data_IF_380640470387
#
_entry.id   IF_380640470387
#
_cell.length_a   1.000
_cell.length_b   1.000
_cell.length_c   1.000
_cell.angle_alpha   90.00
_cell.angle_beta   90.00
_cell.angle_gamma   90.00
#
_symmetry.space_group_name_H-M   'P 1'
#
loop_
_entity.id
_entity.type
_entity.pdbx_description
1 polymer ?
#
# COMPACT_ATOMS: atom_id res chain seq x y z
N UNK A 1 29.58 -15.61 24.77
CA UNK A 1 28.16 -16.52 25.00
C UNK A 1 27.23 -15.33 25.08
N UNK A 2 27.22 -14.33 25.66
CA UNK A 2 26.27 -13.43 25.50
C UNK A 2 25.73 -13.11 24.46
N UNK A 3 26.78 -12.41 23.71
CA UNK A 3 26.55 -12.11 22.17
C UNK A 3 26.50 -13.43 21.41
N UNK A 4 26.33 -14.49 21.46
CA UNK A 4 26.11 -15.44 20.82
C UNK A 4 24.37 -15.91 20.83
N UNK A 5 24.19 -15.87 22.49
CA UNK A 5 22.66 -15.83 22.74
C UNK A 5 21.88 -14.71 21.93
N UNK A 6 22.32 -13.64 21.95
CA UNK A 6 21.71 -12.75 21.47
C UNK A 6 21.52 -12.71 20.52
N UNK A 7 22.71 -13.31 18.98
CA UNK A 7 22.15 -13.80 17.78
C UNK A 7 21.80 -14.54 17.64
N UNK A 8 21.60 -15.62 18.50
CA UNK A 8 20.49 -17.14 18.31
C UNK A 8 19.28 -16.34 18.51
N UNK A 9 18.57 -15.59 18.95
CA UNK A 9 17.55 -15.30 19.47
C UNK A 9 17.03 -14.85 18.48
N UNK A 10 18.19 -13.11 17.96
CA UNK A 10 17.55 -12.60 17.01
C UNK A 10 17.27 -13.15 15.55
N UNK A 11 17.82 -14.15 15.25
CA UNK A 11 17.64 -15.44 14.40
C UNK A 11 16.52 -15.98 14.36
N UNK A 12 16.13 -16.72 15.82
CA UNK A 12 15.00 -16.71 15.76
C UNK A 12 13.50 -16.04 15.68
N UNK A 13 13.19 -14.67 16.27
CA UNK A 13 12.66 -13.68 16.05
C UNK A 13 12.29 -13.12 14.55
N UNK A 14 13.28 -13.31 13.68
CA UNK A 14 13.35 -12.58 12.58
C UNK A 14 12.34 -13.85 11.57
N UNK A 15 12.87 -15.33 12.12
CA UNK A 15 12.11 -16.57 11.34
C UNK A 15 10.88 -16.35 11.44
N UNK A 16 10.31 -16.36 12.85
CA UNK A 16 8.82 -15.94 13.12
C UNK A 16 8.33 -15.21 12.31
N UNK A 17 8.72 -13.51 12.29
CA UNK A 17 8.51 -12.64 11.80
C UNK A 17 8.79 -13.09 9.91
N UNK A 18 9.49 -13.96 9.51
CA UNK A 18 9.23 -14.17 8.42
C UNK A 18 8.38 -15.54 7.62
N UNK A 19 7.76 -16.29 8.70
CA UNK A 19 6.62 -16.91 8.44
C UNK A 19 5.27 -16.29 8.48
N UNK A 20 5.00 -15.45 9.84
CA UNK A 20 4.31 -14.39 9.64
C UNK A 20 3.71 -14.09 8.31
N UNK A 21 4.79 -13.08 7.85
CA UNK A 21 4.56 -12.36 6.42
C UNK A 21 4.92 -13.20 5.11
N UNK A 22 4.79 -15.02 5.56
CA UNK A 22 3.83 -15.61 4.64
C UNK A 22 2.97 -16.82 4.80
N UNK A 23 2.35 -16.24 5.95
CA UNK A 23 1.05 -16.73 6.71
C UNK A 23 1.62 -18.23 6.79
N UNK A 24 2.39 -18.93 7.07
CA UNK A 24 2.77 -20.33 7.11
C UNK A 24 1.84 -20.23 8.69
N UNK A 25 1.38 -21.66 8.46
CA UNK A 25 0.54 -21.81 10.36
C UNK A 25 1.42 -22.48 11.27
N UNK A 26 1.83 -21.70 12.33
CA UNK A 26 2.61 -22.55 13.40
C UNK A 26 2.18 -23.88 13.79
N UNK A 27 1.03 -24.32 13.17
CA UNK A 27 0.92 -25.44 13.77
C UNK A 27 1.27 -26.42 12.36
N UNK A 28 1.29 -26.26 11.60
CA UNK A 28 1.70 -26.54 9.99
C UNK A 28 2.98 -27.69 10.42
N UNK A 29 3.15 -28.59 9.33
CA UNK A 29 4.57 -29.31 9.45
C UNK A 29 5.76 -28.33 8.86
N UNK A 30 5.46 -27.17 7.77
CA UNK A 30 6.10 -26.69 7.03
C UNK A 30 6.31 -24.87 7.88
N UNK A 31 4.94 -24.95 9.34
CA UNK A 31 5.79 -23.94 9.83
C UNK A 31 6.35 -24.24 11.39
N UNK A 32 7.00 -25.66 11.77
CA UNK A 32 7.51 -26.22 12.54
C UNK A 32 9.07 -26.49 11.79
N UNK A 33 9.43 -26.27 10.50
CA UNK A 33 10.56 -26.23 9.83
C UNK A 33 11.60 -25.20 10.08
N UNK A 34 13.18 -25.01 10.50
CA UNK A 34 13.52 -24.03 10.61
C UNK A 34 14.01 -23.29 8.70
N UNK A 35 14.11 -22.44 8.67
CA UNK A 35 14.33 -21.31 7.31
C UNK A 35 16.23 -21.35 7.65
N UNK A 36 16.48 -22.06 6.50
CA UNK A 36 17.91 -21.50 6.24
C UNK A 36 17.51 -20.55 4.89
N UNK A 37 18.73 -19.48 4.61
CA UNK A 37 18.88 -18.85 3.78
C UNK A 37 19.47 -19.38 2.80
N UNK A 38 19.47 -19.55 1.46
CA UNK A 38 20.06 -20.89 0.66
C UNK A 38 20.93 -19.72 0.10
N UNK A 39 20.69 -18.46 -0.12
CA UNK A 39 21.85 -17.51 -1.12
C UNK A 39 22.54 -16.39 -0.23
N UNK A 40 23.93 -16.43 -0.81
CA UNK A 40 24.36 -15.80 -0.41
C UNK A 40 24.91 -14.10 -0.78
N UNK A 41 24.84 -12.95 0.20
CA UNK A 41 25.02 -12.13 -0.25
C UNK A 41 25.67 -11.38 -1.46
N UNK A 42 25.59 -11.42 -2.18
CA UNK A 42 26.54 -11.41 -3.53
C UNK A 42 26.57 -9.79 -3.65
N UNK A 43 26.93 -9.31 -4.19
CA UNK A 43 27.82 -7.61 -4.61
C UNK A 43 28.05 -7.86 -5.88
N UNK A 44 26.49 -7.77 -6.43
CA UNK A 44 26.06 -7.17 -7.97
C UNK A 44 26.12 -5.81 -8.17
N UNK A 45 26.96 -4.52 -8.71
CA UNK A 45 26.39 -3.70 -9.42
C UNK A 45 25.77 -3.87 -10.52
N UNK A 46 24.43 -4.08 -10.07
CA UNK A 46 23.44 -3.85 -10.87
C UNK A 46 23.07 -2.94 -11.90
N UNK A 47 22.22 -3.24 -12.63
CA UNK A 47 22.08 -2.02 -13.58
C UNK A 47 21.46 -0.37 -12.89
N UNK A 48 22.21 0.17 -12.74
CA UNK A 48 21.59 1.77 -11.86
C UNK A 48 20.86 1.91 -12.52
N UNK A 49 19.35 1.82 -12.15
CA UNK A 49 18.37 2.37 -12.34
C UNK A 49 18.37 3.90 -12.29
N UNK A 50 18.68 4.84 -13.47
CA UNK A 50 19.09 5.96 -13.26
C UNK A 50 17.65 6.93 -12.10
N UNK A 51 18.17 7.70 -11.65
CA UNK A 51 17.47 8.76 -10.59
C UNK A 51 15.82 8.77 -11.46
N UNK A 52 16.04 9.50 -12.68
CA UNK A 52 15.14 9.74 -13.15
C UNK A 52 14.21 8.55 -13.75
N UNK A 53 14.39 7.80 -13.74
CA UNK A 53 13.70 6.50 -14.52
C UNK A 53 13.13 5.71 -13.17
N UNK A 54 13.65 6.25 -11.95
CA UNK A 54 13.36 5.72 -10.61
C UNK A 54 11.66 6.60 -10.37
N UNK A 55 12.43 7.64 -10.48
CA UNK A 55 11.18 8.70 -9.98
C UNK A 55 10.05 8.71 -11.08
N UNK A 56 10.66 8.41 -12.39
CA UNK A 56 8.99 8.57 -13.70
C UNK A 56 8.58 7.14 -13.15
N UNK A 57 8.98 6.09 -13.22
CA UNK A 57 8.18 4.84 -12.33
C UNK A 57 7.02 5.04 -11.21
N UNK A 58 7.69 5.42 -10.12
CA UNK A 58 7.08 5.70 -9.14
C UNK A 58 6.14 7.06 -9.18
N UNK A 59 6.26 7.62 -10.06
CA UNK A 59 5.22 8.78 -10.47
C UNK A 59 3.74 8.28 -11.24
N UNK A 60 4.54 7.17 -12.17
CA UNK A 60 3.44 6.44 -12.71
C UNK A 60 2.57 5.48 -12.50
N UNK A 61 3.22 4.38 -11.24
CA UNK A 61 2.89 3.07 -11.11
C UNK A 61 2.39 2.98 -9.76
N UNK A 62 2.73 3.93 -8.89
CA UNK A 62 2.43 3.58 -7.26
C UNK A 62 0.74 3.84 -7.56
N UNK A 63 0.01 3.12 -6.70
CA UNK A 63 -1.29 2.68 -5.99
C UNK A 63 -1.41 3.76 -5.24
N UNK A 64 -0.81 3.88 -4.00
CA UNK A 64 -1.41 5.06 -3.36
C UNK A 64 -2.01 6.40 -4.37
N UNK A 65 -1.00 6.97 -5.08
CA UNK A 65 -1.14 8.07 -6.26
C UNK A 65 -2.26 7.68 -7.03
N UNK A 66 -2.15 6.39 -7.53
CA UNK A 66 -3.60 6.55 -8.88
C UNK A 66 -4.69 5.87 -7.84
N UNK A 67 -4.96 5.65 -6.54
CA UNK A 67 -5.71 6.04 -5.76
C UNK A 67 -6.35 6.87 -5.51
N UNK A 68 -5.55 8.00 -5.35
CA UNK A 68 -5.77 9.54 -4.60
C UNK A 68 -6.54 10.17 -6.23
N UNK A 69 -5.79 9.84 -7.28
CA UNK A 69 -6.31 10.26 -8.75
C UNK A 69 -7.58 9.92 -8.73
N UNK A 70 -7.91 8.76 -8.67
CA UNK A 70 -9.37 8.26 -8.96
C UNK A 70 -10.38 8.64 -7.70
N UNK A 71 -9.84 8.86 -6.53
CA UNK A 71 -10.38 9.65 -5.53
C UNK A 71 -10.91 10.91 -5.99
N UNK A 72 -9.95 11.85 -7.18
CA UNK A 72 -10.33 13.02 -7.50
C UNK A 72 -11.37 13.26 -8.69
N UNK A 73 -11.49 11.87 -9.42
CA UNK A 73 -12.41 11.89 -10.51
C UNK A 73 -13.81 11.82 -9.81
N UNK A 74 -13.76 10.35 -8.54
CA UNK A 74 -15.08 10.47 -7.88
C UNK A 74 -15.67 11.81 -7.44
N UNK A 75 -14.71 12.68 -6.54
CA UNK A 75 -15.25 14.27 -5.93
C UNK A 75 -15.72 15.26 -6.93
N UNK A 76 -15.38 15.01 -8.32
CA UNK A 76 -15.35 15.85 -9.60
C UNK A 76 -17.04 15.59 -9.79
N UNK A 77 -17.01 13.69 -9.47
CA UNK A 77 -18.56 13.70 -10.04
C UNK A 77 -19.44 13.98 -9.16
N UNK A 78 -19.46 13.69 -7.70
CA UNK A 78 -20.03 15.19 -6.60
C UNK A 78 -20.07 16.09 -6.67
N UNK A 79 -18.88 16.53 -7.03
CA UNK A 79 -19.42 18.15 -7.32
C UNK A 79 -20.45 18.43 -8.80
N UNK A 80 -20.31 17.67 -9.90
CA UNK A 80 -21.37 17.89 -10.92
C UNK A 80 -22.93 17.26 -10.21
N UNK A 81 -22.63 16.42 -9.63
CA UNK A 81 -23.87 15.98 -8.70
C UNK A 81 -24.59 16.82 -8.08
N UNK A 82 -23.50 17.53 -6.83
CA UNK A 82 -24.47 18.52 -6.38
C UNK A 82 -24.91 20.06 -7.05
N UNK A 83 -23.95 20.19 -8.23
CA UNK A 83 -24.61 20.95 -9.45
C UNK A 83 -25.84 20.81 -9.86
N UNK A 84 -26.46 19.44 -10.44
CA UNK A 84 -27.28 19.37 -11.16
C UNK A 84 -28.62 19.37 -9.85
N UNK A 85 -28.37 19.24 -8.29
CA UNK A 85 -29.23 19.43 -7.70
C UNK A 85 -29.67 20.76 -7.21
N UNK A 86 -28.77 21.64 -7.48
CA UNK A 86 -29.09 23.27 -7.89
C UNK A 86 -30.48 23.21 -8.99
N UNK A 87 -30.98 22.89 -9.61
CA UNK A 87 -31.27 22.73 -11.33
C UNK A 87 -32.79 22.76 -10.28
N UNK A 88 -34.08 22.81 -10.88
CA UNK A 88 -35.62 22.65 -10.62
C UNK A 88 -35.84 20.99 -10.95
N UNK A 89 -36.68 20.69 -10.99
CA UNK A 89 -36.79 19.22 -10.25
C UNK A 89 -38.34 19.27 -11.73
N UNK A 90 -38.22 18.15 -12.50
CA UNK A 90 -39.30 17.86 -13.30
C UNK A 90 -39.96 16.77 -13.13
N UNK A 91 -40.95 15.90 -12.47
CA UNK A 91 -41.57 14.87 -12.39
C UNK A 91 -42.24 14.24 -12.88
N UNK A 92 -42.46 12.99 -14.10
CA UNK A 92 -42.80 12.85 -14.74
C UNK A 92 -44.04 11.35 -13.53
N UNK A 93 -45.00 11.63 -12.94
CA UNK A 93 -46.07 11.19 -12.12
C UNK A 93 -46.71 10.00 -12.59
N UNK A 94 -47.11 8.82 -12.98
CA UNK A 94 -47.48 8.18 -13.31
C UNK A 94 -48.38 7.11 -12.51
N UNK A 95 -49.43 7.00 -12.08
CA UNK A 95 -50.67 5.91 -11.23
C UNK A 95 -50.94 5.23 -12.11
N UNK A 96 -51.45 3.64 -11.90
CA UNK A 96 -52.07 2.97 -12.77
C UNK A 96 -52.84 1.98 -11.61
N UNK A 97 -54.11 2.13 -11.79
CA UNK A 97 -54.91 1.29 -10.41
C UNK A 97 -56.01 0.78 -10.75
N UNK A 98 -55.89 -0.65 -10.03
CA UNK A 98 -57.60 -1.26 -10.37
C UNK A 98 -57.77 -1.49 -9.13
N UNK A 99 -59.04 -1.53 -9.22
CA UNK A 99 -60.51 -1.23 -8.16
C UNK A 99 -61.69 -2.23 -8.08
N UNK A 100 -61.42 -3.16 -7.88
CA UNK A 100 -62.86 -4.11 -7.70
C UNK A 100 -63.81 -3.66 -6.04
N UNK A 101 -65.03 -3.17 -6.51
CA UNK A 101 -65.78 -2.86 -5.41
C UNK A 101 -67.37 -4.33 -5.43
N UNK A 102 -67.33 -4.85 -4.23
CA UNK A 102 -68.90 -5.74 -4.27
C UNK A 102 -69.14 -5.30 -2.36
N UNK A 103 -70.71 -5.22 -2.71
CA UNK A 103 -71.32 -5.15 -1.62
C UNK A 103 -72.83 -5.60 -1.79
N UNK A 104 -73.87 -5.37 -0.88
CA UNK A 104 -74.99 -6.07 -0.75
C UNK A 104 -75.87 -5.33 -1.45
N UNK A 105 -76.65 -5.51 -1.69
CA UNK A 105 -77.74 -4.83 -2.47
C UNK A 105 -79.05 -5.38 -2.54
N UNK A 106 -80.14 -4.90 -3.14
CA UNK A 106 -81.29 -5.67 -2.84
C UNK A 106 -81.44 -6.52 -3.90
N UNK A 107 -80.50 -7.12 -5.05
CA UNK A 107 -80.63 -8.11 -6.31
C UNK A 107 -79.38 -8.57 -5.76
N UNK A 108 -78.57 -8.84 -5.19
CA UNK A 108 -77.13 -9.19 -5.38
C UNK A 108 -76.11 -9.42 -3.90
N UNK A 109 -75.70 -10.84 -3.54
CA UNK A 109 -74.80 -10.55 -2.13
C UNK A 109 -74.18 -10.35 -2.49
N UNK A 110 -72.99 -9.31 -1.98
CA UNK A 110 -71.84 -9.14 -1.88
C UNK A 110 -70.53 -10.25 -1.38
N UNK A 111 -69.83 -10.53 -2.68
CA UNK A 111 -68.67 -11.49 -2.28
C UNK A 111 -66.81 -11.01 -2.37
N UNK A 112 -66.13 -11.71 -1.65
CA UNK A 112 -64.95 -11.11 -1.69
C UNK A 112 -64.55 -11.71 -2.85
N UNK A 113 -64.03 -12.93 -3.49
CA UNK A 113 -64.13 -13.17 -4.75
C UNK A 113 -64.53 -12.25 -5.92
N UNK A 114 -66.11 -11.67 -5.52
CA UNK A 114 -66.75 -10.76 -6.47
C UNK A 114 -65.68 -9.75 -7.21
N UNK A 115 -65.35 -9.15 -5.79
CA UNK A 115 -64.57 -8.06 -5.49
C UNK A 115 -63.20 -8.04 -6.02
N UNK A 116 -62.44 -9.45 -6.08
CA UNK A 116 -61.44 -10.14 -6.43
C UNK A 116 -61.27 -9.85 -8.00
N UNK A 117 -62.61 -10.90 -8.37
CA UNK A 117 -62.98 -11.02 -10.10
C UNK A 117 -62.91 -9.46 -10.49
N UNK A 118 -63.83 -8.62 -9.90
CA UNK A 118 -63.77 -7.29 -10.98
C UNK A 118 -62.57 -6.07 -10.56
N UNK A 119 -61.58 -6.46 -9.58
CA UNK A 119 -60.04 -6.06 -9.57
C UNK A 119 -59.38 -6.28 -10.48
N UNK A 120 -59.73 -7.51 -11.16
CA UNK A 120 -59.16 -7.90 -12.29
C UNK A 120 -59.50 -8.09 -13.93
N UNK A 121 -60.77 -7.34 -13.68
CA UNK A 121 -61.63 -7.03 -14.99
C UNK A 121 -61.54 -5.93 -15.70
N UNK A 122 -60.81 -5.03 -15.04
CA UNK A 122 -60.21 -3.99 -15.23
C UNK A 122 -61.55 -2.52 -15.60
N UNK A 123 -62.48 -3.34 -15.12
CA UNK A 123 -64.02 -2.11 -15.40
C UNK A 123 -63.66 -0.99 -14.85
N UNK A 124 -63.18 -1.19 -13.47
CA UNK A 124 -62.81 0.12 -12.30
C UNK A 124 -60.74 0.81 -12.81
N UNK A 125 -60.51 0.35 -13.86
CA UNK A 125 -59.50 0.47 -13.91
C UNK A 125 -59.28 2.33 -13.42
N UNK A 126 -58.57 2.77 -12.87
CA UNK A 126 -57.77 4.17 -12.47
C UNK A 126 -56.50 4.52 -13.58
N UNK A 127 -56.35 6.06 -14.14
CA UNK A 127 -54.76 5.85 -14.49
C UNK A 127 -54.62 7.25 -14.08
N UNK A 128 -53.48 7.99 -14.39
CA UNK A 128 -53.03 8.99 -13.70
C UNK A 128 -52.20 9.40 -13.92
N UNK A 129 -52.07 10.97 -14.99
CA UNK A 129 -50.54 11.60 -15.51
C UNK A 129 -50.63 12.78 -15.17
N UNK A 130 -49.48 13.09 -14.47
CA UNK A 130 -48.90 14.27 -14.05
C UNK A 130 -47.76 14.84 -14.18
N UNK A 131 -47.62 16.30 -14.21
CA UNK A 131 -45.91 16.73 -14.32
C UNK A 131 -45.87 17.26 -13.16
N UNK A 132 -44.73 17.13 -12.00
CA UNK A 132 -44.57 18.30 -11.08
C UNK A 132 -43.34 18.76 -11.38
N UNK A 133 -43.63 19.88 -10.88
CA UNK A 133 -42.42 21.19 -11.50
C UNK A 133 -41.82 21.33 -10.02
N UNK A 134 -40.21 21.15 -9.23
CA UNK A 134 -40.52 22.03 -8.12
C UNK A 134 -39.35 22.80 -8.76
N UNK A 135 -39.20 24.20 -8.18
CA UNK A 135 -38.16 24.67 -8.27
C UNK A 135 -37.50 25.38 -6.75
N UNK A 136 -36.52 25.30 -5.75
CA UNK A 136 -36.66 26.22 -4.53
C UNK A 136 -35.72 27.30 -4.98
N UNK A 137 -36.47 28.21 -4.40
CA UNK A 137 -36.35 29.68 -4.38
C UNK A 137 -35.24 29.76 -3.50
N UNK A 138 -34.33 30.84 -3.91
CA UNK A 138 -32.77 31.27 -3.28
C UNK A 138 -31.96 29.91 -3.04
N UNK A 139 -32.19 28.28 -2.86
CA UNK A 139 -31.52 27.25 -2.85
C UNK A 139 -30.12 27.31 -2.15
N UNK A 140 -30.32 27.40 -0.95
CA UNK A 140 -28.63 28.28 -0.28
C UNK A 140 -28.17 27.23 -0.13
N UNK A 141 -29.01 25.97 0.63
CA UNK A 141 -28.44 24.56 1.22
C UNK A 141 -27.73 23.83 0.21
N UNK A 142 -28.44 23.94 -1.28
CA UNK A 142 -27.94 23.01 -2.15
C UNK A 142 -26.44 24.28 -2.57
N UNK A 143 -26.57 25.41 -2.69
CA UNK A 143 -25.26 26.76 -2.74
C UNK A 143 -23.97 26.46 -2.20
N UNK A 144 -24.48 26.14 -0.85
CA UNK A 144 -23.24 26.18 -0.29
C UNK A 144 -22.89 24.46 -0.06
N UNK A 145 -23.84 23.43 -0.16
CA UNK A 145 -23.20 22.01 -0.57
C UNK A 145 -22.20 22.07 -1.23
N UNK A 146 -22.69 22.35 -3.20
CA UNK A 146 -21.73 22.91 -3.93
C UNK A 146 -20.35 23.43 -3.76
N UNK A 147 -20.36 24.52 -3.42
CA UNK A 147 -19.13 24.92 -2.83
C UNK A 147 -18.38 24.55 -1.59
N UNK A 148 -19.04 23.80 -0.74
CA UNK A 148 -18.42 22.69 0.11
C UNK A 148 -17.52 21.61 -0.72
N UNK A 149 -18.09 20.74 -1.19
CA UNK A 149 -17.81 20.02 -2.38
C UNK A 149 -16.21 20.44 -3.29
N UNK A 150 -16.15 21.56 -3.64
CA UNK A 150 -15.38 22.45 -5.01
C UNK A 150 -14.22 22.62 -3.76
N UNK A 151 -14.51 23.05 -2.52
CA UNK A 151 -13.57 23.03 -1.05
C UNK A 151 -12.73 21.66 -0.95
N UNK A 152 -13.40 20.78 -1.03
CA UNK A 152 -13.08 19.26 -0.45
C UNK A 152 -12.36 19.07 -1.85
N UNK A 153 -12.68 19.17 -3.09
CA UNK A 153 -11.75 18.63 -4.69
C UNK A 153 -10.83 19.87 -4.60
N UNK A 154 -10.32 21.05 -4.08
CA UNK A 154 -9.08 21.36 -3.64
C UNK A 154 -8.82 21.18 -3.24
N UNK A 155 -8.69 20.61 -1.68
CA UNK A 155 -8.02 20.02 -0.90
C UNK A 155 -7.88 18.87 -1.11
N UNK A 156 -8.06 17.86 -1.69
CA UNK A 156 -7.45 16.63 -2.52
C UNK A 156 -6.36 16.97 -3.41
N UNK A 157 -6.47 18.03 -4.59
CA UNK A 157 -5.32 18.61 -5.16
C UNK A 157 -4.23 19.04 -4.53
N UNK A 158 -4.41 19.50 -3.09
CA UNK A 158 -3.29 19.57 -2.37
C UNK A 158 -2.58 18.20 -1.82
N UNK A 159 -3.58 17.41 -1.24
CA UNK A 159 -3.02 16.39 -0.79
C UNK A 159 -2.33 15.25 -1.61
N UNK A 160 -3.11 15.57 -3.26
CA UNK A 160 -1.85 14.72 -4.14
C UNK A 160 -0.51 15.33 -4.39
N UNK A 161 -0.60 16.79 -4.21
CA UNK A 161 0.53 17.55 -4.85
C UNK A 161 1.91 17.39 -3.68
N UNK A 162 0.79 17.09 -2.03
CA UNK A 162 2.00 16.98 -1.21
C UNK A 162 2.57 15.32 -1.08
N UNK A 163 1.57 14.31 -1.21
CA UNK A 163 2.32 13.01 -1.85
C UNK A 163 2.97 12.86 -3.03
N UNK A 164 2.70 13.63 -3.78
CA UNK A 164 3.91 13.69 -5.09
C UNK A 164 5.54 14.02 -4.20
N UNK A 165 5.61 14.84 -3.74
CA UNK A 165 6.67 15.74 -3.22
C UNK A 165 7.24 14.66 -2.89
N UNK A 166 6.30 14.15 -1.33
CA UNK A 166 6.99 13.04 -0.27
C UNK A 166 7.64 11.94 -1.06
N UNK A 167 7.12 11.43 -2.08
CA UNK A 167 7.44 10.14 -3.21
C UNK A 167 8.76 10.63 -3.64
N UNK A 168 8.59 11.99 -4.17
CA UNK A 168 10.05 12.19 -4.88
C UNK A 168 11.15 12.41 -3.77
N UNK A 169 11.16 12.93 -2.88
CA UNK A 169 11.74 12.66 -1.40
C UNK A 169 12.15 11.46 -0.99
N UNK A 170 11.78 10.88 -0.80
CA UNK A 170 11.50 8.93 -0.56
C UNK A 170 12.71 8.76 -1.52
N UNK A 171 12.21 9.14 -2.70
CA UNK A 171 12.94 7.79 -3.93
C UNK A 171 14.57 8.18 -4.02
N UNK A 172 14.91 9.64 -3.85
CA UNK A 172 15.98 10.24 -3.96
C UNK A 172 16.58 10.06 -2.12
N UNK A 173 16.26 9.71 -1.35
CA UNK A 173 16.74 9.30 -0.15
C UNK A 173 16.66 8.01 -0.13
N UNK A 174 16.06 6.91 -1.10
CA UNK A 174 16.44 5.17 -1.18
C UNK A 174 17.79 5.34 -1.97
N UNK A 175 17.41 6.11 -3.45
CA UNK A 175 18.88 6.56 -4.61
C UNK A 175 20.33 6.70 -3.22
N UNK A 176 20.03 7.94 -2.79
CA UNK A 176 21.32 8.31 -1.84
C UNK A 176 21.98 7.28 -0.95
N UNK A 177 20.77 6.51 -0.40
CA UNK A 177 21.16 5.29 0.33
C UNK A 177 21.93 3.73 -0.21
N UNK A 178 21.29 3.75 -1.54
CA UNK A 178 22.19 3.02 -1.87
C UNK A 178 23.62 3.32 -2.37
N UNK A 179 24.00 4.80 -3.22
CA UNK A 179 25.22 5.07 -3.31
C UNK A 179 25.94 4.95 -2.07
N UNK A 180 25.64 5.14 -0.89
CA UNK A 180 26.41 5.40 0.51
C UNK A 180 26.82 3.75 0.76
N UNK A 181 25.75 2.94 0.38
CA UNK A 181 26.04 1.32 0.38
C UNK A 181 26.76 0.72 0.18
N UNK A 182 27.01 1.14 -1.21
CA UNK A 182 27.96 0.90 -2.24
C UNK A 182 29.07 1.10 -1.94
N UNK A 183 29.57 2.07 -1.35
CA UNK A 183 31.26 2.90 -1.09
C UNK A 183 31.17 2.05 0.54
N UNK A 184 30.19 1.74 0.68
CA UNK A 184 30.49 1.34 2.37
C UNK A 184 31.19 -0.29 1.75
N UNK A 185 30.43 -1.03 1.13
CA UNK A 185 30.75 -2.23 0.52
C UNK A 185 32.08 -1.93 0.41
N UNK A 186 32.40 -1.17 -0.53
CA UNK A 186 33.79 -1.11 -1.34
C UNK A 186 35.40 -1.06 0.05
N UNK A 187 34.61 -0.13 1.26
CA UNK A 187 35.83 0.26 2.55
C UNK A 187 35.82 -0.77 2.90
N UNK A 188 34.79 -1.42 3.17
CA UNK A 188 34.86 -2.58 3.97
C UNK A 188 35.54 -4.27 3.55
N UNK A 189 35.59 -4.29 2.07
CA UNK A 189 36.06 -5.52 1.88
C UNK A 189 37.73 -4.87 1.71
N UNK A 190 37.86 -3.22 1.54
CA UNK A 190 39.47 -3.21 1.53
C UNK A 190 39.88 -3.17 3.06
N UNK A 191 39.24 -3.13 4.09
CA UNK A 191 39.85 -3.21 5.25
C UNK A 191 39.76 -4.32 5.68
N UNK A 192 38.72 -5.08 5.26
CA UNK A 192 38.81 -7.04 5.32
C UNK A 192 40.68 -7.63 4.81
N UNK A 193 40.50 -7.10 3.64
CA UNK A 193 41.63 -7.36 2.78
C UNK A 193 43.10 -6.62 3.71
N UNK A 194 43.56 -5.99 4.25
CA UNK A 194 43.90 -5.71 4.71
C UNK A 194 44.10 -5.88 6.23
N UNK A 195 43.33 -6.02 6.73
CA UNK A 195 43.34 -7.05 8.38
C UNK A 195 43.61 -8.83 7.93
N UNK A 196 43.45 -9.31 6.76
CA UNK A 196 43.67 -10.42 6.37
C UNK A 196 45.41 -10.35 6.43
N UNK A 197 45.97 -9.33 5.26
CA UNK A 197 46.95 -8.96 5.10
C UNK A 197 48.15 -9.00 6.34
N UNK A 198 47.65 -8.15 7.11
CA UNK A 198 48.16 -7.87 8.49
C UNK A 198 48.66 -8.98 9.57
N UNK A 199 47.36 -10.17 9.66
CA UNK A 199 47.49 -11.09 10.27
C UNK A 199 48.64 -12.15 9.19
N UNK A 200 48.56 -12.08 8.15
CA UNK A 200 49.46 -13.12 7.41
C UNK A 200 51.11 -12.38 7.86
N UNK A 201 51.33 -11.50 7.65
CA UNK A 201 52.68 -10.68 8.40
C UNK A 201 52.74 -11.35 10.01
N UNK A 202 51.81 -11.23 10.58
CA UNK A 202 52.12 -11.43 12.29
C UNK A 202 51.84 -13.18 12.58
N UNK A 203 51.55 -13.81 11.59
CA UNK A 203 51.86 -14.97 11.29
C UNK A 203 53.51 -15.98 11.25
N UNK A 204 54.01 -15.18 10.25
CA UNK A 204 55.06 -15.26 9.78
C UNK A 204 56.71 -14.71 10.99
N UNK A 205 55.88 -13.48 11.74
CA UNK A 205 56.83 -13.03 12.61
C UNK A 205 56.98 -14.03 13.91
N UNK A 206 55.50 -14.63 13.94
CA UNK A 206 55.26 -15.40 15.07
C UNK A 206 56.35 -16.57 14.39
N UNK A 207 56.13 -17.69 13.52
CA UNK A 207 56.92 -18.25 13.16
C UNK A 207 58.30 -18.63 13.28
N UNK A 208 59.17 -17.16 13.23
CA UNK A 208 60.37 -16.79 13.40
C UNK A 208 60.46 -16.60 15.00
N UNK A 209 59.72 -16.50 15.91
CA UNK A 209 59.70 -16.04 17.28
C UNK A 209 59.67 -15.05 17.43
N UNK A 210 59.80 -13.54 16.48
CA UNK A 210 59.43 -12.20 16.65
C UNK A 210 57.90 -11.75 16.76
N UNK A 211 57.31 -12.79 16.99
CA UNK A 211 55.88 -12.29 17.84
C UNK A 211 55.47 -13.01 19.17
N UNK A 212 54.29 -13.07 19.81
CA UNK A 212 53.61 -13.81 20.75
C UNK A 212 52.07 -14.39 20.27
N UNK A 213 51.49 -15.31 20.64
CA UNK A 213 50.55 -16.15 20.44
C UNK A 213 49.29 -15.08 20.76
N UNK A 214 49.46 -14.08 21.83
CA UNK A 214 48.52 -12.85 21.97
C UNK A 214 48.70 -12.08 20.79
N UNK A 215 49.09 -11.17 19.89
CA UNK A 215 49.10 -10.85 18.92
C UNK A 215 48.80 -11.43 17.61
N UNK A 216 48.66 -12.76 17.80
CA UNK A 216 48.19 -13.13 16.70
C UNK A 216 46.83 -13.62 16.76
N UNK A 217 46.39 -13.43 18.13
CA UNK A 217 45.09 -13.54 18.44
C UNK A 217 44.33 -12.32 18.08
N UNK A 218 44.73 -11.36 18.43
CA UNK A 218 44.65 -9.72 18.35
C UNK A 218 43.86 -9.34 16.70
N UNK A 219 45.17 -9.77 15.88
CA UNK A 219 44.90 -9.90 14.43
C UNK A 219 44.05 -10.72 13.73
N UNK A 220 43.52 -11.87 14.62
CA UNK A 220 42.50 -13.00 14.24
C UNK A 220 41.15 -12.35 14.52
N UNK A 221 40.61 -11.63 15.81
CA UNK A 221 40.02 -11.17 16.26
C UNK A 221 39.67 -9.36 15.16
N UNK A 222 40.51 -9.09 14.94
CA UNK A 222 40.94 -7.84 13.69
C UNK A 222 39.92 -8.80 12.53
N UNK A 223 40.32 -9.69 11.75
CA UNK A 223 39.84 -9.86 10.88
C UNK A 223 38.73 -10.49 10.66
N UNK A 224 37.83 -11.33 12.09
CA UNK A 224 37.06 -11.98 11.87
C UNK A 224 35.64 -10.48 12.29
N UNK A 225 36.19 -9.60 12.85
CA UNK A 225 35.42 -8.10 12.93
C UNK A 225 35.51 -7.84 11.69
N UNK A 226 36.27 -7.50 10.89
CA UNK A 226 36.19 -6.90 9.01
C UNK A 226 35.46 -8.03 8.28
N UNK A 227 36.21 -8.99 8.83
CA UNK A 227 34.83 -10.05 7.40
C UNK A 227 33.21 -9.62 8.11
N UNK A 228 32.96 -9.77 9.65
CA UNK A 228 31.32 -9.18 9.98
C UNK A 228 31.10 -8.31 9.43
N UNK A 229 31.91 -6.77 9.55
CA UNK A 229 31.34 -5.57 8.83
C UNK A 229 31.33 -5.98 7.57
N UNK A 230 32.13 -6.28 6.65
CA UNK A 230 31.48 -6.44 4.91
C UNK A 230 30.75 -7.03 5.06
N UNK A 231 30.11 -8.77 5.64
CA UNK A 231 28.80 -8.80 5.72
C UNK A 231 27.63 -8.53 5.91
N UNK A 232 27.82 -7.43 6.86
CA UNK A 232 26.61 -6.41 7.40
C UNK A 232 26.94 -5.34 6.65
N UNK A 233 27.32 -4.76 5.85
CA UNK A 233 27.69 -3.74 4.64
C UNK A 233 26.96 -4.53 3.12
N UNK A 234 26.75 -5.53 2.97
CA UNK A 234 26.53 -6.12 2.03
C UNK A 234 24.74 -6.22 2.36
N UNK A 235 24.32 -7.05 2.97
CA UNK A 235 23.25 -7.11 3.70
C UNK A 235 22.53 -5.78 3.66
N UNK A 236 23.06 -4.58 4.35
CA UNK A 236 22.76 -3.34 4.04
C UNK A 236 22.14 -2.71 2.78
N UNK A 237 23.35 -2.89 2.09
CA UNK A 237 23.34 -2.38 0.30
C UNK A 237 21.83 -3.42 -0.08
N UNK A 238 21.44 -4.64 0.47
CA UNK A 238 20.54 -5.59 -0.48
C UNK A 238 18.97 -5.16 0.06
N UNK A 239 19.29 -4.57 1.49
CA UNK A 239 18.15 -3.84 2.30
C UNK A 239 17.96 -2.52 1.33
N UNK A 240 18.87 -2.04 1.00
CA UNK A 240 18.45 -0.07 0.47
C UNK A 240 18.54 -0.11 -0.83
N UNK A 241 18.53 -1.56 -1.36
CA UNK A 241 17.79 -1.77 -2.93
C UNK A 241 16.56 -2.34 -2.97
N UNK A 242 16.37 -3.21 -1.86
CA UNK A 242 14.59 -3.83 -2.05
C UNK A 242 13.64 -2.77 -1.54
N UNK A 243 14.40 -1.64 -0.59
CA UNK A 243 13.62 -0.67 -0.39
C UNK A 243 13.62 0.87 -1.30
N UNK A 244 14.37 0.85 -2.45
CA UNK A 244 13.91 1.65 -3.28
C UNK A 244 13.01 1.14 -4.37
N UNK A 245 12.98 -0.45 -4.54
CA UNK A 245 11.93 -1.18 -5.05
C UNK A 245 10.46 -1.33 -4.74
N UNK A 246 10.69 -0.85 -3.12
CA UNK A 246 9.16 -0.69 -2.25
C UNK A 246 8.51 0.35 -2.67
N UNK A 247 9.80 1.28 -2.80
CA UNK A 247 9.29 2.82 -2.57
C UNK A 247 8.94 3.42 -4.64
N UNK A 248 9.60 2.83 -5.37
CA UNK A 248 8.85 2.71 -6.61
C UNK A 248 7.55 2.09 -6.76
N UNK A 249 7.81 0.89 -6.00
CA UNK A 249 5.93 -0.23 -6.58
C UNK A 249 5.46 0.57 -5.69
#
# INVERSE_FOLDING_TARGET
DQLLLNAQNLIEDNEDRLKNILNLSFDSEEGLKKIIPADSPVFELGEENSLENSLKAALTHRPDLLAKKMELENRNIEVKYNENQMLPTLDLVTSLGLNGLSGDSTTTNGSYNQALSETYSTKFGLWGFGLNLSYPIGNRAAKSKVTAKRLEVAQLLLDIKDLEQNIVVKVREAHRQIETDIKRVQATRIARKLAKEKLIAEDKKFEVGLSTSFNVLEFQEDLAEEQSNEIKALIDYKKSRNKLNQVIA
#
